data_IF_187704463629
#
_entry.id   IF_187704463629
#
_cell.length_a   1.000
_cell.length_b   1.000
_cell.length_c   1.000
_cell.angle_alpha   90.00
_cell.angle_beta   90.00
_cell.angle_gamma   90.00
#
_symmetry.space_group_name_H-M   'P 1'
#
loop_
_entity.id
_entity.type
_entity.pdbx_description
1 polymer ?
#
# COMPACT_ATOMS: atom_id res chain seq x y z
N UNK A 1 18.50 -16.78 7.03
CA UNK A 1 17.29 -15.87 6.57
C UNK A 1 18.04 -14.40 6.72
N UNK A 2 19.46 -13.98 7.42
CA UNK A 2 19.75 -12.82 7.29
C UNK A 2 20.15 -12.50 5.67
N UNK A 3 20.41 -13.35 4.66
CA UNK A 3 20.48 -13.04 3.51
C UNK A 3 19.00 -12.35 2.70
N UNK A 4 17.96 -13.13 2.93
CA UNK A 4 16.67 -12.45 2.26
C UNK A 4 16.24 -10.94 2.78
N UNK A 5 16.32 -10.94 4.20
CA UNK A 5 16.03 -9.65 4.87
C UNK A 5 16.87 -8.86 3.76
N UNK A 6 18.31 -9.22 3.53
CA UNK A 6 19.23 -8.19 3.22
C UNK A 6 19.24 -7.51 1.71
N UNK A 7 18.29 -8.58 0.88
CA UNK A 7 17.95 -8.65 -0.56
C UNK A 7 16.32 -7.75 -0.46
N UNK A 8 15.31 -7.68 0.44
CA UNK A 8 14.03 -7.18 0.39
C UNK A 8 14.31 -6.07 1.19
N UNK A 9 15.32 -5.56 2.28
CA UNK A 9 15.57 -3.95 2.29
C UNK A 9 16.48 -3.98 1.59
N UNK A 10 17.01 -4.16 0.94
CA UNK A 10 18.83 -3.54 -0.10
C UNK A 10 18.20 -2.37 -0.58
N UNK A 11 19.30 -1.64 -0.93
CA UNK A 11 19.21 -0.58 -2.22
C UNK A 11 18.41 -0.65 -3.46
N UNK A 12 18.85 -2.08 -3.96
CA UNK A 12 18.85 -2.12 -5.54
C UNK A 12 17.14 -2.51 -5.33
N UNK A 13 16.32 -3.30 -4.81
CA UNK A 13 14.98 -3.81 -4.34
C UNK A 13 14.34 -2.76 -4.11
N UNK A 14 14.72 -1.73 -3.22
CA UNK A 14 14.13 -0.08 -2.70
C UNK A 14 13.99 0.55 -3.77
N UNK A 15 15.44 0.72 -4.85
CA UNK A 15 14.74 1.30 -6.10
C UNK A 15 13.87 1.13 -7.46
N UNK A 16 13.99 -0.55 -7.29
CA UNK A 16 12.41 -1.03 -7.96
C UNK A 16 11.38 -0.60 -7.69
N UNK A 17 11.38 -0.46 -6.08
CA UNK A 17 10.31 -0.21 -5.27
C UNK A 17 9.38 1.42 -5.63
N UNK A 18 10.39 2.52 -5.36
CA UNK A 18 10.42 3.56 -5.74
C UNK A 18 10.05 3.93 -7.09
N UNK A 19 10.80 3.56 -8.86
CA UNK A 19 10.16 3.57 -9.74
C UNK A 19 8.89 3.04 -9.66
N UNK A 20 8.14 1.47 -9.48
CA UNK A 20 6.84 1.48 -9.24
C UNK A 20 6.25 1.83 -8.14
N UNK A 21 6.37 3.25 -7.98
CA UNK A 21 5.73 4.09 -6.88
C UNK A 21 4.84 3.53 -5.70
N UNK A 22 5.61 2.65 -5.39
CA UNK A 22 5.93 1.50 -4.10
C UNK A 22 7.15 2.49 -3.11
N UNK A 23 6.64 3.56 -2.13
CA UNK A 23 7.40 4.42 -1.41
C UNK A 23 8.36 3.03 -0.53
N UNK A 24 9.70 2.94 -0.88
CA UNK A 24 10.92 2.28 -0.12
C UNK A 24 11.33 2.73 1.17
N UNK A 25 11.42 2.01 1.54
CA UNK A 25 11.75 2.12 3.75
C UNK A 25 13.03 2.31 3.53
N UNK A 26 14.47 2.13 2.28
CA UNK A 26 15.80 2.10 2.62
C UNK A 26 15.92 3.54 2.68
N UNK A 27 16.97 3.82 3.76
CA UNK A 27 17.39 5.67 3.14
C UNK A 27 17.88 5.88 2.82
N UNK A 28 19.18 5.08 1.58
CA UNK A 28 19.54 5.37 0.44
C UNK A 28 18.87 5.43 -0.60
N UNK A 29 17.47 5.16 -0.54
CA UNK A 29 16.84 5.51 -1.81
C UNK A 29 15.65 7.10 -1.75
N UNK A 30 16.08 7.48 -2.81
CA UNK A 30 14.73 8.65 -2.45
C UNK A 30 13.55 7.67 -3.26
N UNK A 31 12.82 8.22 -2.75
CA UNK A 31 10.84 7.94 -3.44
C UNK A 31 10.34 8.85 -4.11
N UNK A 32 11.05 9.99 -4.20
CA UNK A 32 10.28 11.62 -5.03
C UNK A 32 9.25 12.02 -4.42
N UNK A 33 9.52 11.89 -3.09
CA UNK A 33 7.89 12.53 -2.16
C UNK A 33 7.83 13.65 -2.40
N UNK A 34 6.69 14.22 -2.77
CA UNK A 34 6.44 15.80 -2.02
C UNK A 34 6.81 16.34 -0.88
N UNK A 35 7.44 17.29 -0.34
CA UNK A 35 8.23 17.38 1.25
C UNK A 35 6.64 16.94 1.94
N UNK A 36 5.77 16.98 1.64
CA UNK A 36 4.19 17.02 2.63
C UNK A 36 3.30 16.17 2.20
N UNK A 37 3.79 15.46 1.89
CA UNK A 37 3.19 13.62 1.19
C UNK A 37 2.48 12.79 2.59
N UNK A 38 1.52 13.04 2.45
CA UNK A 38 0.84 11.94 3.45
C UNK A 38 0.56 11.00 3.09
N UNK A 39 0.46 10.07 4.07
CA UNK A 39 -0.36 8.32 3.47
C UNK A 39 -1.12 8.35 4.97
N UNK A 40 -2.50 7.74 3.50
CA UNK A 40 -3.38 6.81 4.14
C UNK A 40 -2.86 5.78 4.58
N UNK A 41 -3.01 6.07 6.20
CA UNK A 41 -2.87 4.45 7.58
C UNK A 41 -4.01 4.47 8.03
N UNK A 42 -4.87 3.23 7.73
CA UNK A 42 -6.13 2.66 9.09
C UNK A 42 -5.67 2.45 10.12
N UNK A 43 -4.21 2.14 10.32
CA UNK A 43 -3.84 2.03 11.98
C UNK A 43 -3.83 0.83 12.13
N UNK A 44 -3.32 -0.39 12.50
CA UNK A 44 -3.05 -1.47 12.89
C UNK A 44 -4.17 -2.05 13.97
N UNK A 45 -4.69 -1.27 14.72
CA UNK A 45 -5.81 -1.70 15.46
C UNK A 45 -6.98 -2.02 15.01
N UNK A 46 -7.19 -1.36 13.84
CA UNK A 46 -7.96 -1.48 12.79
C UNK A 46 -8.03 -2.77 12.21
N UNK A 47 -6.58 -3.11 11.38
CA UNK A 47 -6.29 -4.35 10.42
C UNK A 47 -6.37 -5.37 11.47
N UNK A 48 -6.50 -5.28 12.74
CA UNK A 48 -6.34 -6.47 13.56
C UNK A 48 -7.57 -6.57 14.23
N UNK A 49 -7.89 -5.59 14.53
CA UNK A 49 -9.67 -5.81 15.13
C UNK A 49 -10.91 -6.38 13.57
N UNK A 50 -10.45 -5.97 12.43
CA UNK A 50 -11.25 -6.46 11.68
C UNK A 50 -11.11 -7.55 10.20
N UNK A 51 -12.21 -8.25 10.36
CA UNK A 51 -12.09 -8.87 8.74
C UNK A 51 -11.61 -8.36 7.72
N UNK A 52 -10.18 -8.17 6.92
CA UNK A 52 -9.90 -7.95 5.65
C UNK A 52 -10.62 -8.57 4.38
N UNK A 53 -10.65 -9.95 4.52
CA UNK A 53 -11.39 -9.85 3.52
C UNK A 53 -13.10 -9.61 3.48
N UNK A 54 -13.64 -10.15 4.15
CA UNK A 54 -14.87 -9.59 4.51
C UNK A 54 -15.04 -8.00 4.18
N UNK A 55 -14.19 -6.75 4.68
CA UNK A 55 -14.40 -5.34 4.40
C UNK A 55 -13.59 -5.27 2.76
N UNK A 56 -12.82 -6.08 2.18
CA UNK A 56 -12.97 -5.84 1.10
C UNK A 56 -13.48 -6.16 -0.07
N UNK A 57 -14.72 -7.51 0.28
CA UNK A 57 -16.10 -7.57 -0.16
C UNK A 57 -16.99 -6.99 -0.13
N UNK A 58 -17.40 -6.04 0.98
CA UNK A 58 -18.23 -5.48 1.18
C UNK A 58 -17.99 -3.98 0.53
N UNK A 59 -16.20 -3.54 0.57
CA UNK A 59 -16.24 -2.41 -0.24
C UNK A 59 -16.29 -2.38 -1.85
N UNK A 60 -16.19 -3.83 -2.16
CA UNK A 60 -16.20 -3.69 -3.95
C UNK A 60 -17.97 -3.87 -4.18
N UNK A 61 -18.69 -4.39 -3.30
CA UNK A 61 -20.25 -4.36 -3.36
C UNK A 61 -20.48 -3.13 -3.70
N UNK A 62 -20.36 -2.04 -2.32
CA UNK A 62 -20.84 -0.52 -3.11
C UNK A 62 -19.88 -0.05 -3.96
N UNK A 63 -18.66 -0.04 -4.01
CA UNK A 63 -18.46 0.38 -5.76
C UNK A 63 -18.91 -0.32 -6.54
N UNK A 64 -19.60 -1.24 -7.00
CA UNK A 64 -19.81 -2.44 -8.37
C UNK A 64 -21.47 -1.59 -8.01
N UNK A 65 -22.07 -1.42 -6.97
CA UNK A 65 -23.44 -1.24 -7.03
C UNK A 65 -23.57 0.67 -7.40
N UNK A 66 -22.68 0.90 -7.27
CA UNK A 66 -22.59 2.41 -7.09
C UNK A 66 -22.23 2.88 -9.01
N UNK A 67 -21.34 1.99 -9.35
CA UNK A 67 -21.29 2.36 -11.01
C UNK A 67 -22.50 1.70 -12.12
N UNK A 68 -23.35 0.62 -11.05
CA UNK A 68 -24.30 0.32 -11.93
C UNK A 68 -25.48 0.99 -11.70
N UNK A 69 -25.18 2.02 -10.63
CA UNK A 69 -26.56 3.28 -10.54
C UNK A 69 -26.25 4.37 -11.35
N UNK A 70 -24.90 4.72 -11.53
CA UNK A 70 -24.81 5.56 -11.93
C UNK A 70 -24.84 5.48 -13.50
N UNK A 71 -25.31 4.60 -14.50
CA UNK A 71 -25.38 3.99 -15.60
C UNK A 71 -27.08 4.10 -16.06
N UNK A 72 -27.01 5.67 -16.47
CA UNK A 72 -28.83 5.82 -16.66
C UNK A 72 -27.98 6.83 -17.94
#
# INVERSE_FOLDING_TARGET
MKHKVILITGKEFGGECAEGCCPSLNPCVDNELPKNAKFKWIGWNYIKSNDMCKLKNYLNSIFINSINSNTL
#
